data_IF_254943669324
#
_entry.id   IF_254943669324
#
_cell.length_a   1.000
_cell.length_b   1.000
_cell.length_c   1.000
_cell.angle_alpha   90.00
_cell.angle_beta   90.00
_cell.angle_gamma   90.00
#
_symmetry.space_group_name_H-M   'P 1'
#
loop_
_entity.id
_entity.type
_entity.pdbx_description
1 polymer ?
#
# COMPACT_ATOMS: atom_id res chain seq x y z
N UNK A 1 -0.90 5.05 12.70
CA UNK A 1 -0.84 3.73 13.02
C UNK A 1 -2.15 2.64 13.61
N UNK A 2 -3.20 3.62 13.76
CA UNK A 2 -4.04 2.59 13.92
C UNK A 2 -5.13 2.04 13.09
N UNK A 3 -5.19 2.31 12.15
CA UNK A 3 -5.51 2.09 10.54
C UNK A 3 -5.21 0.51 10.30
N UNK A 4 -3.92 0.41 10.39
CA UNK A 4 -3.35 -0.97 10.32
C UNK A 4 -4.02 -2.54 10.93
N UNK A 5 -4.34 -1.66 12.40
CA UNK A 5 -5.33 -2.61 13.16
C UNK A 5 -6.16 -2.99 13.08
N UNK A 6 -6.92 -1.99 12.44
CA UNK A 6 -8.71 -2.09 11.96
C UNK A 6 -8.66 -2.63 10.84
N UNK A 7 -7.51 -2.89 9.77
CA UNK A 7 -8.15 -3.70 8.54
C UNK A 7 -7.85 -5.28 8.55
N UNK A 8 -7.07 -5.71 9.92
CA UNK A 8 -7.30 -6.74 10.38
C UNK A 8 -8.26 -7.80 9.88
N UNK A 9 -9.40 -7.27 10.11
CA UNK A 9 -10.76 -7.74 9.67
C UNK A 9 -11.62 -7.76 8.53
N UNK A 10 -11.22 -6.58 8.22
CA UNK A 10 -11.57 -5.51 6.85
C UNK A 10 -11.92 -6.63 5.49
N UNK A 11 -13.66 -6.71 4.54
CA UNK A 11 -13.54 -7.42 3.99
C UNK A 11 -12.88 -6.79 2.53
N UNK A 12 -12.83 -5.66 2.99
CA UNK A 12 -13.30 -4.53 1.58
C UNK A 12 -12.39 -3.15 2.26
N UNK A 13 -11.74 -2.24 1.68
CA UNK A 13 -11.80 -0.75 1.87
C UNK A 13 -12.26 0.32 1.14
N UNK A 14 -13.05 0.77 1.85
CA UNK A 14 -13.36 2.10 1.35
C UNK A 14 -12.85 3.40 1.30
N UNK A 15 -11.82 4.14 0.28
CA UNK A 15 -11.43 5.32 -0.05
C UNK A 15 -12.15 6.16 -0.63
N UNK A 16 -12.07 7.09 0.32
CA UNK A 16 -12.98 8.62 0.16
C UNK A 16 -11.67 9.37 -0.05
N UNK A 17 -11.95 10.51 -1.24
CA UNK A 17 -11.37 11.35 -1.39
C UNK A 17 -11.57 12.63 -2.22
N UNK A 18 -10.84 13.98 -2.12
CA UNK A 18 -11.12 15.20 -2.95
C UNK A 18 -9.66 15.14 -3.78
N UNK A 19 -9.88 14.80 -4.96
CA UNK A 19 -8.93 15.22 -6.21
C UNK A 19 -8.78 16.20 -6.58
N UNK A 20 -9.76 17.25 -6.43
CA UNK A 20 -9.87 18.35 -7.19
C UNK A 20 -8.57 19.62 -7.29
N UNK A 21 -7.59 19.11 -6.09
CA UNK A 21 -6.44 19.79 -5.98
C UNK A 21 -5.60 19.78 -6.91
N UNK A 22 -5.85 18.50 -7.31
CA UNK A 22 -4.95 18.19 -8.18
C UNK A 22 -4.78 18.35 -9.84
N UNK A 23 -5.98 19.31 -10.11
CA UNK A 23 -6.23 19.82 -11.42
C UNK A 23 -6.72 18.50 -12.18
N UNK A 24 -6.78 18.72 -13.87
CA UNK A 24 -6.80 17.55 -14.60
C UNK A 24 -5.19 16.97 -14.99
N UNK A 25 -4.43 16.97 -14.43
CA UNK A 25 -2.78 16.65 -14.40
C UNK A 25 -2.43 14.83 -14.30
N UNK A 26 -1.36 14.27 -14.12
CA UNK A 26 -1.08 13.12 -14.03
C UNK A 26 -1.61 13.24 -12.18
N UNK A 27 -1.68 14.11 -11.21
CA UNK A 27 -2.02 13.95 -9.72
C UNK A 27 -2.80 12.83 -9.53
N UNK A 28 -4.46 12.54 -10.19
CA UNK A 28 -5.53 11.99 -9.95
C UNK A 28 -5.14 10.74 -10.20
N UNK A 29 -4.35 10.41 -11.20
CA UNK A 29 -3.71 8.82 -11.55
C UNK A 29 -2.56 8.57 -10.89
N UNK A 30 -2.21 9.52 -10.18
CA UNK A 30 -1.17 9.17 -9.29
C UNK A 30 -1.71 9.10 -7.95
N UNK A 31 -2.77 9.33 -7.62
CA UNK A 31 -3.41 9.12 -6.26
C UNK A 31 -4.36 7.93 -6.45
N UNK A 32 -5.05 7.55 -7.56
CA UNK A 32 -5.55 6.47 -7.79
C UNK A 32 -4.46 4.87 -7.67
N UNK A 33 -3.18 5.45 -8.25
CA UNK A 33 -2.44 3.77 -8.32
C UNK A 33 -1.74 3.91 -6.95
N UNK A 34 -2.17 4.88 -5.66
CA UNK A 34 -1.72 4.89 -4.25
C UNK A 34 -2.29 3.96 -4.36
N UNK A 35 -3.97 4.11 -4.24
CA UNK A 35 -4.89 3.46 -4.01
C UNK A 35 -5.40 1.90 -4.36
N UNK A 36 -4.77 1.64 -5.58
CA UNK A 36 -4.34 0.32 -6.52
C UNK A 36 -3.11 -0.25 -5.09
N UNK A 37 -1.88 0.11 -5.08
CA UNK A 37 -0.98 -0.35 -3.90
C UNK A 37 -1.83 -0.85 -2.52
N UNK A 38 -2.31 0.04 -2.15
CA UNK A 38 -3.35 -0.22 -0.80
C UNK A 38 -3.76 -1.30 -0.88
N UNK A 39 -4.73 -1.57 -1.86
CA UNK A 39 -5.60 -2.35 -2.03
C UNK A 39 -4.75 -4.38 -2.55
N UNK A 40 -3.89 -3.94 -2.93
CA UNK A 40 -2.04 -4.99 -3.04
C UNK A 40 -1.92 -5.55 -1.17
N UNK A 41 -1.77 -4.24 -0.97
CA UNK A 41 -0.72 -4.37 0.36
C UNK A 41 -1.52 -4.84 1.33
N UNK A 42 -2.56 -5.26 1.46
CA UNK A 42 -3.84 -5.50 1.79
C UNK A 42 -4.24 -7.18 1.66
N UNK A 43 -3.97 -7.08 0.20
CA UNK A 43 -4.95 -8.07 0.06
C UNK A 43 -6.58 -7.87 -0.33
N UNK A 44 -6.83 -7.02 -0.19
CA UNK A 44 -8.41 -7.12 -0.43
C UNK A 44 -9.06 -6.03 -1.07
N UNK A 45 -10.40 -6.46 -1.47
CA UNK A 45 -10.29 -5.02 -2.58
C UNK A 45 -10.69 -3.30 -2.23
N UNK A 46 -11.04 -2.69 -2.99
CA UNK A 46 -10.66 -1.81 -2.55
C UNK A 46 -11.84 -0.91 -3.66
N UNK A 47 -12.50 -0.20 -2.94
CA UNK A 47 -13.72 0.65 -3.43
C UNK A 47 -13.30 1.93 -2.93
N UNK A 48 -13.09 3.08 -4.59
CA UNK A 48 -12.64 4.13 -3.99
C UNK A 48 -13.57 5.32 -4.71
N UNK A 49 -13.93 6.38 -4.26
CA UNK A 49 -14.73 7.27 -4.45
C UNK A 49 -13.67 9.07 -4.33
N UNK A 50 -13.83 9.38 -5.63
CA UNK A 50 -13.12 10.73 -5.72
C UNK A 50 -14.05 11.91 -6.29
N UNK A 51 -14.29 12.98 -5.49
CA UNK A 51 -14.43 14.23 -5.98
C UNK A 51 -13.60 14.44 -7.06
N UNK A 52 -13.86 15.06 -8.65
CA UNK A 52 -13.51 15.06 -9.59
C UNK A 52 -12.27 14.27 -10.18
N UNK A 53 -11.65 13.37 -9.33
CA UNK A 53 -10.59 11.96 -9.61
C UNK A 53 -11.73 10.98 -10.43
N UNK A 54 -10.65 10.01 -9.84
CA UNK A 54 -11.17 8.61 -10.58
C UNK A 54 -11.61 8.04 -9.78
N UNK A 55 -13.23 7.50 -9.68
CA UNK A 55 -13.77 6.14 -8.75
C UNK A 55 -13.50 5.40 -9.49
N UNK A 56 -13.58 4.14 -8.53
CA UNK A 56 -13.31 2.75 -9.11
C UNK A 56 -13.33 1.96 -8.57
N UNK A 57 -14.12 1.06 -8.70
CA UNK A 57 -13.65 -0.79 -8.08
C UNK A 57 -12.47 -1.26 -8.41
N UNK A 58 -11.75 -1.70 -7.37
CA UNK A 58 -9.65 -2.42 -7.37
C UNK A 58 -10.27 -3.84 -6.70
N UNK A 59 -9.60 -4.48 -7.22
CA UNK A 59 -9.73 -6.24 -6.99
C UNK A 59 -8.77 -5.93 -6.03
N UNK A 60 -8.18 -7.11 -5.43
CA UNK A 60 -7.39 -7.42 -4.27
C UNK A 60 -6.00 -7.12 -4.98
N UNK A 61 -6.00 -7.37 -6.58
CA UNK A 61 -4.52 -7.62 -7.19
C UNK A 61 -4.33 -6.53 -7.50
N UNK A 62 -4.89 -5.24 -7.21
CA UNK A 62 -4.85 -3.81 -7.64
C UNK A 62 -5.15 -3.34 -9.13
N UNK A 63 -5.95 -4.62 -9.45
CA UNK A 63 -6.40 -4.36 -11.12
C UNK A 63 -7.89 -3.82 -10.75
N UNK A 64 -8.28 -2.40 -12.00
CA UNK A 64 -8.94 -1.84 -11.70
C UNK A 64 -10.59 -2.67 -12.88
N UNK A 65 -11.25 -3.14 -12.09
CA UNK A 65 -12.47 -3.34 -12.17
C UNK A 65 -13.54 -3.29 -13.19
N UNK A 66 -14.30 -1.58 -12.69
CA UNK A 66 -14.52 -0.55 -13.19
C UNK A 66 -14.52 0.86 -12.49
N UNK A 67 -14.76 1.41 -13.17
CA UNK A 67 -14.10 2.98 -13.20
C UNK A 67 -15.01 3.85 -13.45
N UNK A 68 -15.53 5.04 -13.52
CA UNK A 68 -15.78 6.32 -13.67
C UNK A 68 -14.80 7.79 -14.00
N UNK A 69 -14.51 8.64 -15.31
CA UNK A 69 -13.36 8.53 -15.69
C UNK A 69 -13.27 9.94 -14.67
N UNK A 70 -12.14 10.44 -14.83
CA UNK A 70 -11.75 11.85 -14.10
C UNK A 70 -13.42 12.60 -15.32
N UNK A 71 -13.05 13.70 -14.12
CA UNK A 71 -14.33 15.03 -13.91
C UNK A 71 -15.92 14.35 -14.73
N UNK A 72 -16.14 13.57 -14.43
CA UNK A 72 -17.13 12.73 -15.11
C UNK A 72 -18.28 12.29 -13.96
N UNK A 73 -19.41 12.93 -14.27
CA UNK A 73 -20.27 12.86 -12.77
C UNK A 73 -21.24 11.52 -13.36
N UNK A 74 -20.96 10.34 -12.86
CA UNK A 74 -21.91 8.88 -12.67
C UNK A 74 -22.05 8.10 -11.49
N UNK A 75 -23.01 7.40 -11.81
CA UNK A 75 -22.52 6.50 -10.79
C UNK A 75 -22.15 4.64 -10.83
N UNK A 76 -21.67 4.37 -9.88
CA UNK A 76 -21.29 2.73 -10.42
C UNK A 76 -21.14 1.73 -9.55
N UNK A 77 -23.02 1.16 -9.83
CA UNK A 77 -23.25 -0.02 -9.13
C UNK A 77 -21.86 -1.28 -8.75
N UNK A 78 -21.49 -1.37 -7.64
CA UNK A 78 -20.65 -2.61 -7.40
C UNK A 78 -21.06 -3.85 -6.57
N UNK A 79 -20.95 -5.37 -7.17
CA UNK A 79 -21.20 -6.15 -5.81
C UNK A 79 -19.70 -6.51 -4.90
N UNK A 80 -19.70 -6.13 -3.74
CA UNK A 80 -18.71 -6.76 -3.03
C UNK A 80 -18.80 -8.18 -2.41
N UNK A 81 -17.75 -8.45 -2.86
CA UNK A 81 -17.73 -9.95 -2.98
C UNK A 81 -17.44 -10.16 -1.22
N UNK A 82 -18.32 -10.76 -0.57
CA UNK A 82 -18.73 -10.92 1.20
C UNK A 82 -17.92 -11.91 1.72
N UNK A 83 -17.64 -12.95 0.45
CA UNK A 83 -16.93 -14.33 0.80
C UNK A 83 -15.43 -14.36 0.69
N UNK A 84 -14.70 -12.88 0.78
CA UNK A 84 -13.26 -13.30 0.37
C UNK A 84 -12.59 -13.80 1.68
N UNK A 85 -12.19 -14.92 1.71
CA UNK A 85 -10.94 -14.64 2.82
C UNK A 85 -9.64 -14.13 2.35
N UNK A 86 -9.29 -13.73 3.40
CA UNK A 86 -8.24 -12.92 3.62
C UNK A 86 -6.88 -13.39 3.90
N UNK A 87 -5.92 -13.10 2.97
CA UNK A 87 -5.01 -14.31 2.87
C UNK A 87 -3.98 -13.02 3.07
N UNK A 88 -2.86 -13.13 4.31
CA UNK A 88 -1.69 -12.25 4.42
C UNK A 88 -0.45 -12.34 3.60
N UNK A 89 -0.78 -11.15 3.58
CA UNK A 89 0.54 -10.18 2.22
C UNK A 89 2.15 -10.73 3.42
N UNK A 90 3.02 -10.99 2.57
CA UNK A 90 4.37 -10.36 3.07
C UNK A 90 4.46 -9.30 3.57
N UNK A 91 3.82 -7.83 2.88
CA UNK A 91 3.91 -6.31 3.67
C UNK A 91 3.10 -6.89 4.60
N UNK A 92 2.00 -6.99 4.97
CA UNK A 92 0.94 -7.23 6.00
C UNK A 92 2.20 -7.67 7.39
N UNK A 93 2.73 -8.93 7.22
CA UNK A 93 3.35 -9.76 8.12
C UNK A 93 4.93 -8.92 8.27
N UNK A 94 6.01 -8.70 7.50
CA UNK A 94 6.72 -8.28 7.83
C UNK A 94 6.73 -6.52 8.13
N UNK A 95 5.89 -5.69 7.04
CA UNK A 95 5.78 -4.95 6.79
C UNK A 95 6.22 -3.54 7.39
N UNK A 96 5.62 -2.99 8.57
CA UNK A 96 6.03 -2.20 9.80
C UNK A 96 7.29 -2.28 10.06
N UNK A 97 8.36 -3.35 10.32
CA UNK A 97 9.75 -3.71 10.59
C UNK A 97 10.71 -3.91 9.52
N UNK A 98 10.35 -3.63 8.50
CA UNK A 98 11.43 -4.06 7.15
C UNK A 98 12.48 -3.36 7.36
N UNK A 99 12.33 -1.86 7.65
CA UNK A 99 12.73 -0.82 7.48
C UNK A 99 14.14 -1.12 9.16
N UNK A 100 13.56 -1.23 9.77
CA UNK A 100 14.04 -1.65 11.65
C UNK A 100 15.39 -2.73 11.14
N UNK A 101 14.30 -4.07 10.48
CA UNK A 101 15.50 -5.27 10.26
C UNK A 101 16.65 -4.75 9.32
N UNK A 102 16.19 -3.58 8.25
CA UNK A 102 17.45 -3.82 7.39
C UNK A 102 18.48 -2.38 8.10
N UNK A 103 17.84 -1.71 8.75
CA UNK A 103 19.26 -1.55 9.58
C UNK A 103 19.91 -1.74 10.46
N UNK A 104 19.23 -2.70 10.93
CA UNK A 104 19.78 -3.71 12.77
C UNK A 104 21.07 -4.35 11.72
N UNK A 105 20.61 -5.14 10.21
CA UNK A 105 21.45 -5.84 9.44
C UNK A 105 22.67 -5.29 9.02
N UNK A 106 22.63 -3.87 8.94
CA UNK A 106 23.13 -3.18 8.33
C UNK A 106 24.40 -2.76 9.42
N UNK A 107 23.91 -2.68 10.70
CA UNK A 107 24.37 -1.88 12.04
C UNK A 107 25.78 -3.65 12.36
N UNK A 108 24.67 -4.53 12.33
CA UNK A 108 25.27 -5.83 12.38
C UNK A 108 26.51 -5.73 11.44
N UNK A 109 26.60 -5.60 10.27
CA UNK A 109 27.55 -5.98 8.97
C UNK A 109 28.54 -4.61 9.43
N UNK A 110 28.17 -3.58 9.35
CA UNK A 110 29.77 -2.37 10.47
C UNK A 110 30.28 -3.14 11.57
N UNK A 111 29.82 -3.53 12.54
CA UNK A 111 30.06 -3.55 13.58
C UNK A 111 31.36 -4.99 13.27
N UNK A 112 30.71 -6.07 12.76
CA UNK A 112 31.92 -6.99 12.11
C UNK A 112 32.62 -6.76 11.28
N UNK A 113 32.30 -5.68 10.33
CA UNK A 113 33.70 -5.38 9.78
C UNK A 113 34.78 -4.22 10.14
N UNK A 114 34.07 -3.93 11.37
CA UNK A 114 35.44 -2.87 12.08
C UNK A 114 36.01 -3.97 12.97
N UNK A 115 35.34 -5.31 13.72
CA UNK A 115 35.65 -6.32 14.63
C UNK A 115 36.92 -7.09 13.91
N UNK A 116 36.92 -7.04 12.50
CA UNK A 116 37.85 -7.81 11.29
C UNK A 116 38.86 -6.80 11.22
N UNK A 117 38.69 -5.70 10.93
CA UNK A 117 39.56 -4.81 10.69
C UNK A 117 40.59 -4.40 11.88
N UNK A 118 40.33 -4.25 12.81
CA UNK A 118 40.74 -4.12 14.51
C UNK A 118 41.40 -5.18 14.44
N UNK A 119 41.06 -6.43 14.06
CA UNK A 119 42.20 -8.00 14.39
C UNK A 119 43.00 -7.26 13.34
N UNK A 120 42.97 -7.10 12.37
CA UNK A 120 44.20 -7.59 11.19
C UNK A 120 45.39 -6.43 11.81
N UNK A 121 45.00 -5.28 12.38
CA UNK A 121 45.62 -3.92 12.64
C UNK A 121 46.39 -4.66 13.72
N UNK A 122 46.61 -5.39 14.44
CA UNK A 122 47.23 -5.83 15.64
C UNK A 122 47.81 -7.45 16.00
N UNK A 123 47.92 -7.94 14.92
CA UNK A 123 48.28 -9.00 14.23
C UNK A 123 49.40 -8.79 13.12
N UNK A 124 49.73 -7.89 12.90
CA UNK A 124 50.78 -7.36 11.81
C UNK A 124 51.82 -6.35 12.76
#
# INVERSE_FOLDING_TARGET
>A
NEILGVVKEARWILNITNDAWFGNGGGPKQHLKIARMRALENNIPLIRVSNNGISAKISKNGKIEKHIALNKREFLDVELGLNVKRQSTYYTMIGKNVSSYFHLVLLLLTILYYSIFKKRKKGG
#
